data_IF_670610684443
#
_entry.id   IF_670610684443
#
_cell.length_a   1.000
_cell.length_b   1.000
_cell.length_c   1.000
_cell.angle_alpha   90.00
_cell.angle_beta   90.00
_cell.angle_gamma   90.00
#
_symmetry.space_group_name_H-M   'P 1'
#
loop_
_entity.id
_entity.type
_entity.pdbx_description
1 polymer ?
#
# COMPACT_ATOMS: atom_id res chain seq x y z
N UNK A 1 10.53 9.35 19.14
CA UNK A 1 10.06 8.22 17.87
C UNK A 1 11.26 7.18 18.05
N UNK A 2 11.76 6.20 17.46
CA UNK A 2 12.39 5.33 16.39
C UNK A 2 11.87 4.94 15.50
N UNK A 3 12.07 4.88 14.49
CA UNK A 3 11.42 4.52 12.96
C UNK A 3 11.57 3.43 12.77
N UNK A 4 10.52 2.88 12.48
CA UNK A 4 10.57 1.20 12.32
C UNK A 4 11.26 0.96 11.30
N UNK A 5 11.80 0.21 10.56
CA UNK A 5 12.00 0.17 8.85
C UNK A 5 11.55 -1.31 8.40
N UNK A 6 11.00 -1.91 9.18
CA UNK A 6 9.87 -3.41 8.91
C UNK A 6 10.55 -3.91 7.82
N UNK A 7 11.99 -4.71 8.16
CA UNK A 7 12.60 -5.29 7.68
C UNK A 7 13.77 -4.75 6.93
N UNK A 8 13.52 -3.32 6.33
CA UNK A 8 14.47 -2.97 5.10
C UNK A 8 16.00 -3.04 5.93
N UNK A 9 16.59 -3.58 4.79
CA UNK A 9 18.54 -3.91 5.26
C UNK A 9 18.97 -2.35 3.95
N UNK A 10 19.76 -2.36 4.66
CA UNK A 10 20.88 -1.10 3.68
C UNK A 10 21.26 0.21 5.12
N UNK A 11 22.53 0.16 4.48
CA UNK A 11 22.91 1.41 5.03
C UNK A 11 23.36 2.74 3.86
N UNK A 12 22.96 2.54 2.41
CA UNK A 12 23.21 3.14 1.57
C UNK A 12 22.92 4.98 2.05
N UNK A 13 23.53 6.06 1.52
CA UNK A 13 22.79 7.57 2.02
C UNK A 13 21.34 7.54 1.08
N UNK A 14 21.36 7.08 -0.02
CA UNK A 14 19.61 7.20 -0.84
C UNK A 14 18.34 6.52 0.42
N UNK A 15 18.80 5.29 0.81
CA UNK A 15 17.83 4.82 1.71
C UNK A 15 18.03 5.65 3.07
N UNK A 16 18.38 6.48 3.60
CA UNK A 16 18.87 7.43 4.63
C UNK A 16 17.78 7.99 4.17
N UNK A 17 17.73 8.87 2.97
CA UNK A 17 17.32 10.30 2.51
C UNK A 17 15.43 9.41 2.82
N UNK A 18 15.71 8.29 1.70
CA UNK A 18 14.29 8.03 2.00
C UNK A 18 12.94 7.49 2.99
N UNK A 19 13.94 7.42 3.99
CA UNK A 19 13.62 7.39 5.56
C UNK A 19 13.10 8.56 6.26
N UNK A 20 14.27 9.19 5.63
CA UNK A 20 13.92 10.92 6.09
C UNK A 20 12.25 11.42 5.64
N UNK A 21 12.01 10.98 4.62
CA UNK A 21 10.87 11.41 3.47
C UNK A 21 9.88 10.84 4.33
N UNK A 22 9.95 9.18 4.63
CA UNK A 22 9.07 8.41 5.47
C UNK A 22 8.68 9.27 6.38
N UNK A 23 9.32 9.37 7.42
CA UNK A 23 9.32 9.73 9.12
C UNK A 23 8.45 11.04 8.37
N UNK A 24 8.85 11.98 7.73
CA UNK A 24 7.92 13.33 7.88
C UNK A 24 6.61 12.78 7.30
N UNK A 25 6.39 12.05 6.26
CA UNK A 25 4.77 11.64 5.43
C UNK A 25 4.15 10.86 6.43
N UNK A 26 4.47 9.82 7.32
CA UNK A 26 4.09 9.21 7.94
C UNK A 26 2.69 9.63 8.96
N UNK A 27 3.14 10.81 9.92
CA UNK A 27 2.34 10.82 10.39
C UNK A 27 0.93 11.73 9.77
N UNK A 28 1.07 12.48 8.80
CA UNK A 28 -0.01 12.83 7.61
C UNK A 28 -1.26 12.12 7.11
N UNK A 29 -2.07 12.55 6.93
CA UNK A 29 -3.46 11.82 6.08
C UNK A 29 -3.25 11.63 4.70
N UNK A 30 -2.17 12.52 3.74
CA UNK A 30 -1.99 12.96 2.26
C UNK A 30 -1.84 11.62 1.40
N UNK A 31 -2.07 11.57 0.51
CA UNK A 31 -1.64 9.97 -0.86
C UNK A 31 -0.21 10.55 -0.68
N UNK A 32 0.28 9.21 -1.09
CA UNK A 32 1.64 8.75 -1.30
C UNK A 32 2.13 8.01 -2.71
N UNK A 33 2.65 8.37 -3.16
CA UNK A 33 3.19 8.06 -4.47
C UNK A 33 4.26 7.15 -4.32
N UNK A 34 4.66 5.92 -4.46
CA UNK A 34 5.92 5.77 -4.46
C UNK A 34 6.74 5.19 -5.65
N UNK A 35 7.45 5.40 -6.52
CA UNK A 35 7.97 4.97 -7.68
C UNK A 35 9.38 4.46 -7.07
N UNK A 36 10.22 4.00 -8.58
CA UNK A 36 10.78 3.08 -8.79
C UNK A 36 10.85 1.78 -9.37
N UNK A 37 12.30 1.17 -9.83
CA UNK A 37 11.62 0.00 -10.44
C UNK A 37 11.47 -1.25 -10.16
N UNK A 38 10.73 -2.28 -10.72
CA UNK A 38 10.62 -3.18 -10.40
C UNK A 38 11.41 -4.26 -9.32
N UNK A 39 11.05 -5.03 -8.17
CA UNK A 39 12.20 -5.44 -7.49
C UNK A 39 12.87 -4.67 -6.24
N UNK A 40 12.65 -3.36 -6.47
CA UNK A 40 13.58 -2.50 -5.33
C UNK A 40 12.80 -2.03 -3.88
N UNK A 41 11.44 -3.68 -3.71
CA UNK A 41 11.49 -3.34 -2.24
C UNK A 41 10.42 -2.80 -1.78
N UNK A 42 9.51 -1.22 -2.97
CA UNK A 42 9.16 -0.47 -2.92
C UNK A 42 7.16 -1.11 -1.75
N UNK A 43 7.32 -2.21 -1.88
CA UNK A 43 6.19 -3.05 -0.97
C UNK A 43 6.86 -2.51 0.54
N UNK A 44 7.88 -2.67 1.18
CA UNK A 44 8.72 -2.93 2.65
C UNK A 44 8.28 -1.24 2.64
N UNK A 45 8.79 -0.82 1.78
CA UNK A 45 8.84 1.26 2.07
C UNK A 45 7.26 1.29 2.84
N UNK A 46 6.16 0.76 1.61
CA UNK A 46 4.86 1.15 2.37
C UNK A 46 4.33 0.51 3.29
N UNK A 47 4.91 -0.81 3.94
CA UNK A 47 4.58 -1.36 5.05
C UNK A 47 4.81 -0.71 5.94
N UNK A 48 6.60 0.22 5.79
CA UNK A 48 7.32 0.89 6.59
C UNK A 48 6.76 2.43 7.06
N UNK A 49 6.14 2.52 5.93
CA UNK A 49 4.91 3.66 6.19
C UNK A 49 3.59 3.28 6.97
N UNK A 50 3.29 2.90 6.82
CA UNK A 50 2.04 2.29 7.65
C UNK A 50 2.07 2.17 9.09
N UNK A 51 3.74 1.29 9.42
CA UNK A 51 3.69 1.37 10.62
C UNK A 51 4.05 2.60 11.67
N UNK A 52 4.37 2.97 11.18
CA UNK A 52 5.27 4.42 11.30
C UNK A 52 4.06 5.86 11.58
N UNK A 53 2.99 4.96 11.05
CA UNK A 53 2.07 6.25 10.76
C UNK A 53 0.76 6.46 12.14
N UNK A 54 0.30 7.15 11.94
CA UNK A 54 -0.83 7.30 12.62
C UNK A 54 -2.17 5.94 13.04
N UNK A 55 -2.24 5.32 12.06
CA UNK A 55 -2.91 4.34 11.18
C UNK A 55 -2.40 3.18 11.30
N UNK A 56 -0.99 2.70 12.59
CA UNK A 56 -0.30 1.62 12.55
C UNK A 56 -1.31 0.20 12.70
N UNK A 57 -2.33 0.72 14.05
CA UNK A 57 -3.15 0.05 14.39
C UNK A 57 -4.32 -0.88 14.24
N UNK A 58 -4.71 -0.03 12.68
CA UNK A 58 -5.16 0.16 11.40
C UNK A 58 -5.21 -1.21 10.74
N UNK A 59 -6.40 -1.57 9.37
CA UNK A 59 -6.03 -2.85 8.64
C UNK A 59 -5.05 -2.15 7.51
N UNK A 60 -4.09 -3.18 7.29
CA UNK A 60 -3.52 -3.11 5.47
C UNK A 60 -3.70 -3.33 5.08
N UNK A 61 -4.19 -2.79 4.10
CA UNK A 61 -4.83 -3.96 2.51
C UNK A 61 -4.05 -3.50 1.48
N UNK A 62 -2.89 -4.86 1.25
CA UNK A 62 -2.33 -4.14 -0.07
C UNK A 62 -3.15 -4.94 -1.11
N UNK A 63 -3.12 -3.71 -2.23
CA UNK A 63 -3.92 -4.17 -3.80
C UNK A 63 -2.91 -4.23 -4.75
N UNK A 64 -2.88 -5.75 -5.77
CA UNK A 64 -1.76 -5.37 -6.75
C UNK A 64 -3.22 -5.43 -7.98
N UNK A 65 -2.99 -3.98 -8.45
CA UNK A 65 -3.64 -3.91 -9.33
C UNK A 65 -3.20 -4.43 -10.88
N UNK A 66 -2.06 -5.18 -10.93
CA UNK A 66 -1.78 -5.93 -12.32
C UNK A 66 -2.04 -7.11 -12.40
N UNK A 67 -2.09 -7.86 -11.28
CA UNK A 67 -3.15 -9.06 -11.18
C UNK A 67 -4.43 -9.35 -11.29
N UNK A 68 -4.75 -8.44 -11.03
CA UNK A 68 -6.58 -8.10 -11.56
C UNK A 68 -7.01 -7.98 -12.94
N UNK A 69 -7.62 -8.54 -13.36
CA UNK A 69 -8.58 -8.32 -14.67
C UNK A 69 -9.12 -7.10 -14.84
N UNK A 70 -8.95 -6.17 -15.62
CA UNK A 70 -9.54 -4.80 -15.65
C UNK A 70 -11.34 -4.61 -15.87
N UNK A 71 -12.03 -5.82 -16.59
CA UNK A 71 -13.13 -6.04 -15.84
C UNK A 71 -13.62 -6.23 -14.37
N UNK A 72 -13.03 -6.70 -13.29
CA UNK A 72 -13.37 -7.31 -12.49
C UNK A 72 -12.30 -6.29 -11.27
N UNK A 73 -11.97 -5.04 -11.65
CA UNK A 73 -11.18 -4.14 -10.99
C UNK A 73 -11.89 -3.42 -10.09
N UNK A 74 -12.87 -2.88 -10.48
CA UNK A 74 -14.26 -1.65 -9.71
C UNK A 74 -14.44 -2.69 -8.92
N UNK A 75 -14.86 -4.32 -8.70
CA UNK A 75 -15.76 -4.76 -8.04
C UNK A 75 -14.82 -5.24 -7.28
N UNK A 76 -13.49 -5.50 -7.61
CA UNK A 76 -12.40 -5.68 -5.76
C UNK A 76 -12.46 -4.18 -5.37
N UNK A 77 -12.33 -3.28 -5.71
CA UNK A 77 -12.09 -2.15 -5.11
C UNK A 77 -13.00 -1.34 -4.42
N UNK A 78 -14.56 -1.49 -4.41
CA UNK A 78 -15.54 -1.30 -4.61
C UNK A 78 -16.63 -2.19 -3.69
N UNK A 79 -16.59 -3.19 -4.19
CA UNK A 79 -17.43 -4.40 -4.40
C UNK A 79 -18.87 -4.02 -5.32
N UNK A 80 -19.39 -5.19 -5.36
CA UNK A 80 -20.55 -5.06 -6.28
C UNK A 80 -21.39 -5.89 -5.50
N UNK A 81 -23.42 -5.85 -6.10
CA UNK A 81 -24.40 -6.27 -5.93
C UNK A 81 -24.72 -7.68 -6.68
N UNK A 82 -25.54 -8.86 -6.18
CA UNK A 82 -26.11 -9.64 -7.16
C UNK A 82 -26.47 -9.19 -8.35
N UNK A 83 -26.32 -9.77 -9.42
CA UNK A 83 -26.93 -9.37 -10.97
C UNK A 83 -25.79 -8.19 -11.54
N UNK A 84 -24.88 -7.32 -10.70
CA UNK A 84 -24.66 -6.44 -11.61
C UNK A 84 -23.88 -6.72 -12.94
N UNK A 85 -23.32 -7.84 -13.22
CA UNK A 85 -22.52 -8.26 -14.24
C UNK A 85 -22.81 -10.04 -13.97
N UNK A 86 -23.28 -10.56 -15.07
CA UNK A 86 -23.67 -12.20 -15.62
C UNK A 86 -22.50 -12.75 -14.70
N UNK A 87 -21.71 -12.76 -14.17
CA UNK A 87 -21.08 -13.38 -12.85
C UNK A 87 -20.92 -13.52 -11.81
N UNK A 88 -21.78 -12.27 -11.60
CA UNK A 88 -21.84 -11.51 -10.31
C UNK A 88 -23.30 -12.02 -9.45
N UNK A 89 -23.02 -13.74 -9.12
CA UNK A 89 -23.36 -15.02 -8.63
C UNK A 89 -23.66 -14.09 -6.71
N UNK A 90 -23.36 -13.77 -6.11
CA UNK A 90 -23.13 -13.24 -5.05
C UNK A 90 -22.85 -11.81 -4.73
N UNK A 91 -23.95 -11.19 -3.57
CA UNK A 91 -23.11 -9.93 -3.65
C UNK A 91 -22.03 -9.79 -2.50
N UNK A 92 -21.14 -8.18 -3.14
CA UNK A 92 -19.99 -8.57 -2.22
C UNK A 92 -19.96 -6.86 -1.84
N UNK A 93 -19.81 -6.79 -0.40
CA UNK A 93 -20.13 -5.62 0.27
C UNK A 93 -18.91 -5.18 0.59
#
# INVERSE_FOLDING_TARGET
MSFDPSGIIGKSSALQDVFRILTRVAPSDSTVLVTGESGTGKELLVRALHRNSKRADKPFVPINCGAIPRELLESELFGHEKGAFTHAIRTKI
#
